data_IF_143030597019
#
_entry.id   IF_143030597019
#
_cell.length_a   1.000
_cell.length_b   1.000
_cell.length_c   1.000
_cell.angle_alpha   90.00
_cell.angle_beta   90.00
_cell.angle_gamma   90.00
#
_symmetry.space_group_name_H-M   'P 1'
#
loop_
_entity.id
_entity.type
_entity.pdbx_description
1 polymer ?
#
# COMPACT_ATOMS: atom_id res chain seq x y z
N UNK A 1 7.67 12.52 -12.99
CA UNK A 1 9.39 12.45 -13.04
C UNK A 1 9.56 13.85 -12.45
N UNK A 2 10.82 13.42 -11.95
CA UNK A 2 11.47 14.93 -11.26
C UNK A 2 12.32 15.61 -11.92
N UNK A 3 12.98 16.53 -11.51
CA UNK A 3 13.79 17.72 -12.23
C UNK A 3 14.61 16.45 -12.55
N UNK A 4 15.79 16.17 -13.88
CA UNK A 4 16.73 15.54 -14.32
C UNK A 4 16.49 14.02 -14.69
N UNK A 5 14.79 13.53 -14.98
CA UNK A 5 14.49 12.55 -15.43
C UNK A 5 14.16 11.70 -14.24
N UNK A 6 13.75 11.44 -12.78
CA UNK A 6 13.79 10.47 -12.20
C UNK A 6 12.72 9.83 -11.86
N UNK A 7 11.99 8.71 -12.77
CA UNK A 7 10.44 8.16 -11.91
C UNK A 7 10.42 8.75 -10.41
N UNK A 8 9.20 8.99 -9.86
CA UNK A 8 9.09 9.15 -8.10
C UNK A 8 7.50 9.00 -8.03
N UNK A 9 7.42 8.21 -7.23
CA UNK A 9 5.73 8.19 -6.38
C UNK A 9 6.13 8.08 -5.21
N UNK A 10 5.07 8.63 -4.09
CA UNK A 10 5.03 8.62 -2.72
C UNK A 10 4.93 7.56 -2.05
N UNK A 11 3.68 6.72 -2.55
CA UNK A 11 3.62 5.28 -2.26
C UNK A 11 2.61 4.79 -3.33
N UNK A 12 3.15 3.64 -3.65
CA UNK A 12 2.59 2.98 -4.84
C UNK A 12 1.31 2.22 -4.28
N UNK A 13 0.94 2.31 -3.07
CA UNK A 13 -0.05 1.26 -2.60
C UNK A 13 -0.13 0.09 -2.63
N UNK A 14 -0.77 -0.33 -1.76
CA UNK A 14 -0.59 -2.17 -0.95
C UNK A 14 -1.13 -3.08 -2.58
N UNK A 15 -0.71 -3.70 -2.80
CA UNK A 15 -0.99 -5.65 -3.14
C UNK A 15 -1.95 -6.19 -2.11
N UNK A 16 -2.91 -6.69 -1.69
CA UNK A 16 -3.82 -7.32 -1.02
C UNK A 16 -4.77 -7.06 -0.65
N UNK A 17 -5.54 -7.30 0.60
CA UNK A 17 -7.00 -7.53 0.77
C UNK A 17 -7.59 -5.63 0.72
N UNK A 18 -8.47 -5.66 -0.22
CA UNK A 18 -9.61 -4.01 -0.39
C UNK A 18 -9.93 -3.83 0.54
N UNK A 19 -10.85 -4.22 1.87
CA UNK A 19 -12.00 -3.73 2.80
C UNK A 19 -10.67 -3.99 3.89
N UNK A 20 -9.73 -4.54 4.18
CA UNK A 20 -9.22 -4.31 5.54
C UNK A 20 -8.32 -2.85 5.76
N UNK A 21 -7.94 -2.85 7.15
CA UNK A 21 -7.56 -1.43 7.67
C UNK A 21 -5.85 -1.56 7.66
N UNK A 22 -4.66 -1.29 6.48
CA UNK A 22 -3.84 -1.69 5.99
C UNK A 22 -3.88 -3.18 6.12
N UNK A 23 -4.79 -3.99 5.34
CA UNK A 23 -4.41 -5.23 5.31
C UNK A 23 -4.87 -5.86 6.50
N UNK A 24 -5.27 -5.29 7.95
CA UNK A 24 -6.04 -6.24 9.19
C UNK A 24 -7.55 -5.34 8.95
N UNK A 25 -7.73 -7.11 9.93
CA UNK A 25 -9.15 -7.15 10.01
C UNK A 25 -9.38 -5.45 11.27
N UNK A 26 -10.59 -4.92 10.21
CA UNK A 26 -11.06 -3.82 10.92
C UNK A 26 -11.43 -3.69 12.29
N UNK A 27 -11.69 -5.17 12.57
CA UNK A 27 -12.15 -4.95 13.94
C UNK A 27 -11.06 -5.07 15.12
N UNK A 28 -10.33 -5.74 14.70
CA UNK A 28 -8.63 -5.71 15.97
C UNK A 28 -8.29 -4.43 15.77
N UNK A 29 -8.63 -3.30 14.53
CA UNK A 29 -7.53 -2.11 14.73
C UNK A 29 -8.29 -1.03 15.49
N UNK A 30 -9.45 -1.39 15.30
CA UNK A 30 -10.74 -0.71 16.26
C UNK A 30 -10.63 -0.78 17.84
N UNK A 31 -10.15 -2.45 18.06
CA UNK A 31 -10.09 -2.44 19.32
C UNK A 31 -9.07 -1.93 19.97
N UNK A 32 -7.72 -2.11 19.29
CA UNK A 32 -6.38 -1.05 19.60
C UNK A 32 -6.63 0.36 19.74
N UNK A 33 -7.00 0.71 18.49
CA UNK A 33 -7.09 2.09 18.77
C UNK A 33 -8.02 2.62 20.11
N UNK A 34 -9.01 2.06 20.49
CA UNK A 34 -10.22 2.41 21.24
C UNK A 34 -9.80 2.44 22.65
N UNK A 35 -9.01 1.05 23.04
CA UNK A 35 -9.00 0.49 24.09
C UNK A 35 -7.49 0.53 24.32
N UNK A 36 -6.25 0.75 23.93
CA UNK A 36 -5.13 1.05 24.03
C UNK A 36 -4.53 -0.24 24.06
N UNK A 37 -5.08 -1.45 23.64
CA UNK A 37 -4.19 -2.44 24.73
C UNK A 37 -3.54 -3.23 23.23
N UNK A 38 -2.89 -3.92 23.75
CA UNK A 38 -2.09 -4.53 22.65
C UNK A 38 -3.12 -5.86 21.86
N UNK A 39 -3.44 -6.03 21.15
CA UNK A 39 -3.75 -6.78 19.49
C UNK A 39 -3.20 -7.32 18.81
N UNK A 40 -3.30 -8.67 18.43
CA UNK A 40 -2.64 -9.59 17.20
C UNK A 40 -3.08 -8.76 15.94
N UNK A 41 -2.34 -8.33 15.26
CA UNK A 41 -2.80 -8.23 14.00
C UNK A 41 -3.38 -9.44 12.84
N UNK A 42 -4.91 -9.58 13.16
CA UNK A 42 -5.11 -10.61 12.23
C UNK A 42 -5.12 -10.09 10.48
N UNK A 43 -4.84 -10.87 9.30
CA UNK A 43 -5.13 -10.51 7.96
C UNK A 43 -6.61 -10.31 7.82
N UNK A 44 -6.84 -9.35 7.05
CA UNK A 44 -8.38 -9.25 6.43
C UNK A 44 -8.26 -10.60 4.85
N UNK A 45 -9.22 -11.13 5.02
CA UNK A 45 -9.46 -12.03 3.82
C UNK A 45 -10.72 -11.49 2.95
N UNK A 46 -10.54 -11.53 1.56
CA UNK A 46 -11.43 -10.26 0.92
C UNK A 46 -10.78 -10.46 -0.37
N UNK A 47 -11.61 -9.88 -1.28
CA UNK A 47 -10.72 -9.73 -2.30
C UNK A 47 -9.91 -8.74 -2.74
N UNK A 48 -8.58 -9.46 -3.72
CA UNK A 48 -7.51 -8.24 -3.27
C UNK A 48 -7.32 -7.34 -4.24
N UNK A 49 -6.59 -6.12 -3.76
CA UNK A 49 -6.42 -5.12 -4.66
C UNK A 49 -5.10 -5.17 -5.27
N UNK A 50 -4.77 -4.84 -6.48
CA UNK A 50 -3.43 -4.73 -6.63
C UNK A 50 -2.93 -3.44 -7.09
N UNK A 51 -1.31 -2.89 -7.07
CA UNK A 51 -1.30 -1.53 -6.61
C UNK A 51 -0.18 -0.87 -7.32
N UNK A 52 0.35 -0.44 -8.13
CA UNK A 52 1.33 -0.82 -9.03
C UNK A 52 1.83 0.52 -10.14
N UNK A 53 2.61 0.85 -10.91
CA UNK A 53 3.44 1.94 -11.52
C UNK A 53 4.12 1.19 -12.75
N UNK A 54 3.64 1.25 -13.72
CA UNK A 54 4.57 1.50 -15.40
C UNK A 54 5.11 2.58 -15.72
N UNK A 55 6.40 2.56 -15.65
CA UNK A 55 7.28 3.90 -16.30
C UNK A 55 7.81 3.00 -17.11
N UNK A 56 8.20 3.87 -18.53
CA UNK A 56 8.84 3.66 -19.59
C UNK A 56 10.18 4.59 -19.64
N UNK A 57 11.03 4.28 -19.97
CA UNK A 57 12.29 5.01 -20.46
C UNK A 57 12.95 4.92 -21.70
N UNK A 58 13.43 6.13 -22.31
CA UNK A 58 14.12 5.92 -23.32
C UNK A 58 15.48 5.72 -22.88
N UNK A 59 15.44 4.74 -24.29
CA UNK A 59 16.84 3.93 -23.93
C UNK A 59 18.28 4.68 -24.39
N UNK A 60 18.10 5.75 -25.34
CA UNK A 60 19.02 6.79 -25.28
C UNK A 60 19.61 7.34 -24.51
N UNK A 61 18.64 8.47 -24.09
CA UNK A 61 19.05 9.28 -22.65
C UNK A 61 18.84 9.22 -21.26
N UNK A 62 18.68 7.87 -21.68
CA UNK A 62 18.46 7.29 -20.10
C UNK A 62 17.38 7.59 -18.93
N UNK A 63 16.20 8.17 -19.64
CA UNK A 63 15.69 9.06 -18.78
C UNK A 63 13.88 8.40 -19.24
#
# INVERSE_FOLDING_TARGET
ILPKGTGFITDLGMTGPYGGVIGAKPEVIFQRAKYGLPAKMIPFEDNGQFNGVIFEFDEESNK
#
